data_IF_080189077605
#
_entry.id   IF_080189077605
#
_cell.length_a   1.000
_cell.length_b   1.000
_cell.length_c   1.000
_cell.angle_alpha   90.00
_cell.angle_beta   90.00
_cell.angle_gamma   90.00
#
_symmetry.space_group_name_H-M   'P 1'
#
loop_
_entity.id
_entity.type
_entity.pdbx_description
1 polymer ?
#
# COMPACT_ATOMS: atom_id res chain seq x y z
N UNK A 1 6.62 18.18 8.81
CA UNK A 1 7.46 17.62 7.49
C UNK A 1 6.58 16.36 6.85
N UNK A 2 6.08 15.45 7.14
CA UNK A 2 5.09 14.38 6.70
C UNK A 2 3.95 15.08 6.16
N UNK A 3 3.01 16.34 6.91
CA UNK A 3 1.78 16.55 6.19
C UNK A 3 1.95 17.35 5.04
N UNK A 4 3.31 17.77 4.60
CA UNK A 4 3.82 18.36 3.56
C UNK A 4 4.16 17.31 2.48
N UNK A 5 4.60 16.24 2.83
CA UNK A 5 5.00 15.23 1.94
C UNK A 5 3.70 14.67 1.32
N UNK A 6 2.84 14.28 2.15
CA UNK A 6 1.82 14.25 1.51
C UNK A 6 0.90 15.11 0.99
N UNK A 7 0.67 16.27 1.05
CA UNK A 7 0.11 16.80 -0.03
C UNK A 7 0.36 17.24 -1.31
N UNK A 8 1.81 17.00 -1.48
CA UNK A 8 2.76 16.77 -2.61
C UNK A 8 2.48 15.16 -3.11
N UNK A 9 2.30 14.39 -2.76
CA UNK A 9 1.91 12.98 -2.69
C UNK A 9 0.39 12.71 -3.98
N UNK A 10 -0.61 13.93 -2.87
CA UNK A 10 -1.87 14.00 -3.27
C UNK A 10 -1.63 14.70 -4.69
N UNK A 11 -1.49 15.83 -4.55
CA UNK A 11 -1.16 16.39 -5.85
C UNK A 11 -0.75 15.71 -7.15
N UNK A 12 0.31 14.81 -6.96
CA UNK A 12 0.99 14.34 -7.61
C UNK A 12 0.11 12.87 -8.04
N UNK A 13 -0.75 12.04 -7.52
CA UNK A 13 -1.48 11.48 -7.71
C UNK A 13 -2.88 11.84 -8.36
N UNK A 14 -3.44 12.88 -7.71
CA UNK A 14 -4.32 13.65 -8.62
C UNK A 14 -4.43 13.84 -10.19
N UNK A 15 -2.79 14.33 -10.71
CA UNK A 15 -2.20 14.67 -11.64
C UNK A 15 -1.68 13.63 -12.54
N UNK A 16 -1.51 12.15 -12.30
CA UNK A 16 -0.94 11.48 -13.03
C UNK A 16 -1.66 10.10 -12.95
N UNK A 17 -2.82 9.94 -11.95
CA UNK A 17 -4.19 8.53 -11.83
C UNK A 17 -4.93 8.22 -12.58
N UNK A 18 -5.19 8.87 -14.15
CA UNK A 18 -5.48 8.49 -15.26
C UNK A 18 -4.05 7.92 -15.87
N UNK A 19 -3.39 8.58 -16.13
CA UNK A 19 -1.65 7.72 -16.75
C UNK A 19 -1.61 6.28 -15.91
N UNK A 20 -1.69 6.39 -14.72
CA UNK A 20 -1.51 5.03 -13.73
C UNK A 20 -2.06 4.34 -14.03
N UNK A 21 -3.74 4.70 -14.15
CA UNK A 21 -5.01 3.35 -14.41
C UNK A 21 -4.44 2.70 -15.36
N UNK A 22 -4.66 3.55 -16.59
CA UNK A 22 -4.02 2.99 -17.94
C UNK A 22 -2.89 1.77 -18.41
N UNK A 23 -1.44 2.39 -17.23
CA UNK A 23 -0.27 1.47 -17.27
C UNK A 23 -0.48 0.39 -16.69
N UNK A 24 -1.33 0.28 -15.29
CA UNK A 24 -0.91 -0.85 -14.37
C UNK A 24 -2.66 -1.32 -13.92
N UNK A 25 -3.92 -0.75 -14.36
CA UNK A 25 -4.66 -1.17 -13.91
C UNK A 25 -4.80 -2.81 -13.97
N UNK A 26 -4.26 -3.64 -14.85
CA UNK A 26 -4.50 -5.08 -14.65
C UNK A 26 -3.21 -5.45 -14.96
N UNK A 27 -2.46 -4.90 -14.19
CA UNK A 27 -0.51 -5.50 -13.81
C UNK A 27 -0.71 -6.79 -13.34
N UNK A 28 -1.61 -7.12 -12.29
CA UNK A 28 -1.34 -8.13 -11.66
C UNK A 28 -1.79 -9.79 -12.55
N UNK A 29 -2.38 -9.58 -14.20
CA UNK A 29 -2.20 -10.48 -14.87
C UNK A 29 -0.84 -10.66 -15.10
N UNK A 30 0.18 -10.51 -15.43
CA UNK A 30 1.25 -10.31 -15.49
C UNK A 30 2.21 -10.84 -14.65
N UNK A 31 1.53 -10.49 -13.01
CA UNK A 31 2.52 -11.05 -11.60
C UNK A 31 2.26 -12.16 -10.95
N UNK A 32 2.52 -13.01 -11.47
CA UNK A 32 1.95 -14.92 -10.96
C UNK A 32 2.28 -14.49 -9.38
N UNK A 33 3.86 -14.22 -8.92
CA UNK A 33 4.46 -13.67 -7.66
C UNK A 33 3.45 -13.20 -7.06
N UNK A 34 3.12 -11.94 -7.23
CA UNK A 34 2.54 -10.94 -6.67
C UNK A 34 1.01 -11.23 -6.21
N UNK A 35 0.46 -12.32 -7.22
CA UNK A 35 -0.56 -12.94 -6.63
C UNK A 35 -0.79 -14.13 -6.21
N UNK A 36 0.02 -14.79 -6.40
CA UNK A 36 0.76 -15.87 -5.09
C UNK A 36 0.55 -15.70 -3.59
N UNK A 37 1.16 -14.19 -3.41
CA UNK A 37 1.17 -13.14 -2.09
C UNK A 37 -0.03 -12.89 -1.51
N UNK A 38 -0.72 -12.35 -2.24
CA UNK A 38 -1.96 -11.74 -2.13
C UNK A 38 -2.95 -13.28 -1.71
N UNK A 39 -3.11 -14.37 -2.17
CA UNK A 39 -3.60 -15.52 -1.98
C UNK A 39 -3.36 -15.80 -0.85
N UNK A 40 -1.66 -15.47 -0.36
CA UNK A 40 -1.46 -16.07 1.02
C UNK A 40 -2.26 -15.49 1.86
N UNK A 41 -2.01 -13.94 1.72
CA UNK A 41 -2.34 -12.99 2.73
C UNK A 41 -4.08 -12.98 2.80
N UNK A 42 -5.11 -13.66 1.83
CA UNK A 42 -6.25 -13.65 1.82
C UNK A 42 -6.73 -14.91 2.70
N UNK A 43 -6.03 -15.89 2.71
CA UNK A 43 -5.80 -17.39 3.44
C UNK A 43 -5.23 -17.39 4.54
N UNK A 44 -5.30 -16.23 5.20
CA UNK A 44 -5.33 -15.59 6.65
C UNK A 44 -6.63 -15.25 7.54
N UNK A 45 -7.72 -15.31 6.30
CA UNK A 45 -8.71 -14.57 7.00
C UNK A 45 -9.96 -15.37 6.36
N UNK A 46 -11.23 -16.13 7.63
CA UNK A 46 -12.35 -15.72 6.74
C UNK A 46 -13.13 -15.03 5.76
N UNK A 47 -14.20 -15.69 5.61
CA UNK A 47 -15.27 -14.69 4.41
C UNK A 47 -16.12 -13.10 4.80
N UNK A 48 -16.20 -12.49 4.11
CA UNK A 48 -16.15 -10.92 5.01
C UNK A 48 -15.34 -10.69 6.25
N UNK A 49 -14.25 -10.92 6.16
CA UNK A 49 -13.20 -10.56 7.25
C UNK A 49 -13.01 -8.59 6.85
N UNK A 50 -12.81 -7.86 7.56
CA UNK A 50 -12.37 -6.78 7.21
C UNK A 50 -11.16 -6.50 6.92
N UNK A 51 -11.12 -6.05 5.62
CA UNK A 51 -9.42 -5.42 5.05
C UNK A 51 -9.39 -3.62 4.36
N UNK A 52 -8.51 -3.29 4.97
CA UNK A 52 -8.05 -2.21 3.96
C UNK A 52 -6.84 -1.79 3.33
N UNK A 53 -6.84 -1.68 1.86
CA UNK A 53 -5.90 -1.37 0.91
C UNK A 53 -5.76 -0.19 1.47
N UNK A 54 -4.44 0.34 1.65
CA UNK A 54 -3.97 1.21 2.12
C UNK A 54 -3.28 2.21 1.09
N UNK A 55 -4.04 2.92 0.44
CA UNK A 55 -3.34 3.98 -0.46
C UNK A 55 -3.54 2.95 -1.96
N UNK A 56 -4.83 2.51 -2.18
CA UNK A 56 -5.51 1.89 -3.45
C UNK A 56 -4.83 2.03 -4.46
N UNK A 57 -4.68 3.87 -4.73
CA UNK A 57 -4.55 4.00 -6.01
C UNK A 57 -5.43 4.25 -6.70
N UNK A 58 -5.80 4.34 -7.83
CA UNK A 58 -6.73 4.23 -9.05
C UNK A 58 -7.32 3.29 -9.58
N UNK A 59 -6.35 2.23 -9.63
CA UNK A 59 -6.72 1.10 -10.06
C UNK A 59 -7.48 0.40 -9.50
N UNK A 60 -7.36 0.61 -7.97
CA UNK A 60 -7.51 -0.18 -6.33
C UNK A 60 -7.80 -1.84 -6.84
N UNK A 61 -6.79 -2.40 -7.99
CA UNK A 61 -6.81 -3.75 -8.25
C UNK A 61 -6.22 -4.42 -7.29
N UNK A 62 -5.27 -4.49 -6.22
CA UNK A 62 -4.64 -4.94 -5.15
C UNK A 62 -6.43 -5.28 -4.22
N UNK A 63 -6.61 -4.23 -3.61
CA UNK A 63 -8.23 -4.55 -3.31
C UNK A 63 -9.14 -5.20 -3.90
N UNK A 64 -9.42 -5.13 -5.14
CA UNK A 64 -10.47 -5.69 -6.09
C UNK A 64 -10.25 -7.56 -5.92
N UNK A 65 -8.35 -7.75 -6.13
CA UNK A 65 -8.42 -8.95 -5.91
C UNK A 65 -9.01 -9.51 -4.52
N UNK A 66 -8.19 -9.10 -3.64
CA UNK A 66 -9.56 -9.50 -2.07
C UNK A 66 -10.92 -9.65 -1.96
N UNK A 67 -11.45 -8.09 -2.48
CA UNK A 67 -12.30 -8.51 -2.47
C UNK A 67 -13.31 -9.63 -3.60
N UNK A 68 -12.88 -9.65 -4.47
CA UNK A 68 -13.01 -10.85 -5.30
C UNK A 68 -12.82 -12.65 -4.53
N UNK A 69 -11.78 -12.56 -3.88
CA UNK A 69 -11.76 -13.56 -2.83
C UNK A 69 -12.96 -13.65 -1.63
N UNK A 70 -13.90 -13.04 -1.44
CA UNK A 70 -15.01 -12.78 -0.63
C UNK A 70 -14.71 -12.21 0.75
N UNK A 71 -13.61 -10.99 0.70
CA UNK A 71 -13.28 -10.51 1.70
C UNK A 71 -14.10 -9.07 1.94
N UNK A 72 -14.16 -8.25 2.51
CA UNK A 72 -14.90 -6.80 2.99
C UNK A 72 -14.07 -6.03 2.94
N UNK A 73 -13.65 -5.83 1.89
CA UNK A 73 -12.11 -4.64 1.23
C UNK A 73 -13.21 -3.28 1.23
N UNK A 74 -12.26 -2.36 2.08
CA UNK A 74 -12.34 -0.92 1.92
C UNK A 74 -10.91 -0.27 1.32
N UNK A 75 -10.89 0.04 -0.15
CA UNK A 75 -9.50 0.99 -0.09
C UNK A 75 -9.70 2.54 0.29
N UNK A 76 -8.69 2.68 1.00
CA UNK A 76 -8.33 4.61 1.28
C UNK A 76 -7.14 4.93 0.43
N UNK A 77 -7.68 6.29 -0.15
CA UNK A 77 -6.27 6.89 -1.00
C UNK A 77 -6.44 8.32 -0.39
N UNK A 78 -5.42 8.95 -0.73
CA UNK A 78 -5.53 10.54 -0.21
C UNK A 78 -5.70 11.29 -1.30
N UNK A 79 -5.43 10.83 -3.05
CA UNK A 79 -5.95 11.54 -4.22
C UNK A 79 -7.75 11.24 -4.27
N UNK A 80 -8.49 12.42 -4.51
CA UNK A 80 -9.49 12.86 -5.10
C UNK A 80 -9.90 12.58 -6.15
N UNK A 81 -8.69 12.03 -7.20
CA UNK A 81 -8.71 11.28 -8.45
C UNK A 81 -8.72 10.53 -8.47
N UNK A 82 -7.94 9.66 -7.81
CA UNK A 82 -7.40 8.06 -7.63
C UNK A 82 -8.95 7.61 -6.90
N UNK A 83 -9.53 8.13 -6.09
CA UNK A 83 -10.50 7.91 -5.39
C UNK A 83 -11.82 7.75 -6.34
N UNK A 84 -12.01 9.02 -7.33
CA UNK A 84 -12.98 8.43 -8.04
C UNK A 84 -13.10 7.80 -9.40
N UNK A 85 -11.72 7.14 -9.82
CA UNK A 85 -11.41 6.55 -10.87
C UNK A 85 -11.46 4.81 -10.30
N UNK A 86 -11.16 5.08 -8.78
CA UNK A 86 -11.51 3.31 -8.56
C UNK A 86 -12.56 3.35 -7.87
N UNK A 87 -13.41 3.82 -7.67
CA UNK A 87 -14.81 3.87 -7.06
C UNK A 87 -16.24 3.46 -9.15
N UNK A 88 -15.22 3.99 -10.06
CA UNK A 88 -15.80 4.21 -11.04
C UNK A 88 -15.48 2.14 -11.52
N UNK A 89 -14.37 2.10 -11.40
CA UNK A 89 -13.82 0.76 -11.85
C UNK A 89 -14.23 -0.60 -11.25
N UNK A 90 -14.76 -0.14 -10.04
CA UNK A 90 -14.49 -1.35 -8.88
C UNK A 90 -16.14 -1.51 -7.91
N UNK A 91 -16.92 -1.63 -9.06
CA UNK A 91 -18.61 -1.44 -8.13
C UNK A 91 -18.30 -2.73 -7.70
N UNK A 92 -19.70 -2.19 -6.05
CA UNK A 92 -19.42 -3.03 -4.99
C UNK A 92 -18.55 -3.13 -3.49
N UNK A 93 -16.78 -2.17 -4.01
CA UNK A 93 -16.50 -2.09 -2.98
C UNK A 93 -16.25 -0.49 -2.44
N UNK A 94 -15.94 -0.52 -0.90
CA UNK A 94 -15.99 0.80 -0.75
C UNK A 94 -14.67 1.82 -0.90
N UNK A 95 -14.98 3.20 -0.75
CA UNK A 95 -13.78 3.72 -0.89
C UNK A 95 -14.00 5.31 -0.42
N UNK A 96 -12.42 5.57 0.64
CA UNK A 96 -12.53 6.52 1.24
C UNK A 96 -11.41 7.09 0.86
N UNK A 97 -11.58 9.24 0.20
CA UNK A 97 -10.87 9.79 0.04
C UNK A 97 -9.97 10.20 1.61
N UNK A 98 -9.26 9.63 2.10
CA UNK A 98 -8.50 10.44 3.38
C UNK A 98 -6.85 9.79 2.94
N UNK A 99 -6.58 11.06 4.12
CA UNK A 99 -4.81 11.04 4.44
C UNK A 99 -4.73 9.40 5.72
N UNK A 100 -4.36 8.71 5.73
CA UNK A 100 -3.76 7.56 6.25
C UNK A 100 -3.62 8.36 7.77
N UNK A 101 -2.77 9.31 7.66
CA UNK A 101 -2.75 10.15 9.20
C UNK A 101 -3.75 10.73 10.03
N UNK A 102 -5.29 10.71 9.14
CA UNK A 102 -6.11 11.32 9.61
C UNK A 102 -6.92 10.04 9.71
N UNK A 103 -6.85 9.12 9.33
CA UNK A 103 -7.73 7.89 9.26
C UNK A 103 -7.87 7.57 10.76
N UNK A 104 -9.30 7.61 11.20
CA UNK A 104 -9.75 7.22 12.56
C UNK A 104 -10.89 5.69 12.35
N UNK A 105 -10.22 4.61 12.34
CA UNK A 105 -11.05 2.94 12.39
C UNK A 105 -10.87 3.38 13.96
N UNK A 106 -11.71 2.76 14.16
CA UNK A 106 -12.70 1.92 15.64
C UNK A 106 -11.30 1.07 15.55
N UNK A 107 -11.11 1.19 16.89
CA UNK A 107 -10.01 0.31 18.05
C UNK A 107 -10.11 -1.03 17.55
N UNK A 108 -9.23 -1.78 17.29
CA UNK A 108 -9.38 -3.57 16.83
C UNK A 108 -10.40 -4.05 16.18
N UNK A 109 -10.93 -3.13 14.75
CA UNK A 109 -12.16 -3.12 13.88
C UNK A 109 -11.31 -3.48 12.30
N UNK A 110 -10.34 -3.47 12.67
CA UNK A 110 -9.90 -4.32 10.99
C UNK A 110 -8.84 -5.97 11.11
N UNK A 111 -9.36 -6.51 10.50
CA UNK A 111 -8.39 -7.98 10.45
C UNK A 111 -7.20 -7.91 9.31
N UNK A 112 -7.30 -7.20 8.90
CA UNK A 112 -6.01 -7.35 7.63
C UNK A 112 -5.84 -6.08 7.04
N UNK A 113 -4.73 -5.37 6.92
CA UNK A 113 -4.32 -3.81 6.36
C UNK A 113 -3.21 -4.54 5.08
N UNK A 114 -3.64 -4.18 3.99
CA UNK A 114 -2.45 -3.95 2.71
C UNK A 114 -1.99 -2.91 2.31
N UNK A 115 -0.90 -2.55 2.54
CA UNK A 115 -0.17 -1.25 1.73
C UNK A 115 0.97 -1.87 0.93
N UNK A 116 0.30 -2.03 -0.21
CA UNK A 116 1.73 -2.00 -1.80
C UNK A 116 1.96 -0.77 -2.24
N UNK A 117 3.00 -0.90 -2.42
CA UNK A 117 3.74 0.02 -2.56
C UNK A 117 3.22 1.92 -2.37
N UNK A 118 2.33 1.79 -1.09
CA UNK A 118 1.79 3.45 -0.87
C UNK A 118 2.56 3.91 0.59
N UNK A 119 3.39 3.03 1.29
CA UNK A 119 3.86 3.72 2.28
C UNK A 119 5.38 4.27 1.80
N UNK A 120 6.00 3.72 1.00
CA UNK A 120 7.09 4.57 0.02
C UNK A 120 6.90 5.98 -0.31
N UNK A 121 5.56 7.07 0.08
CA UNK A 121 5.71 8.04 -0.34
C UNK A 121 6.08 8.96 1.28
N UNK A 122 6.42 8.08 2.22
CA UNK A 122 6.56 8.50 3.58
C UNK A 122 7.62 8.85 3.85
N UNK A 123 8.42 9.82 4.24
CA UNK A 123 10.09 9.77 5.12
C UNK A 123 9.94 8.58 6.02
N UNK A 124 11.25 7.79 5.81
CA UNK A 124 11.56 6.67 7.01
C UNK A 124 11.49 7.49 8.48
N UNK A 125 11.90 8.57 8.93
CA UNK A 125 11.66 9.23 10.27
C UNK A 125 10.14 8.93 10.75
N UNK A 126 9.22 9.20 9.51
CA UNK A 126 8.14 10.02 9.85
C UNK A 126 6.76 8.28 9.98
N UNK A 127 7.65 6.74 9.40
CA UNK A 127 6.76 5.97 9.09
C UNK A 127 6.12 5.29 9.99
N UNK A 128 6.97 5.51 11.34
CA UNK A 128 6.34 5.18 12.95
C UNK A 128 4.91 5.57 13.00
N UNK A 129 4.59 6.68 12.41
CA UNK A 129 3.27 7.31 12.54
C UNK A 129 2.40 6.43 11.66
N UNK A 130 2.48 6.32 10.70
CA UNK A 130 1.90 4.96 9.71
C UNK A 130 1.35 4.19 10.37
N UNK A 131 2.47 3.50 11.05
CA UNK A 131 2.27 1.99 11.68
C UNK A 131 1.46 1.68 13.18
N UNK A 132 1.74 3.00 13.93
CA UNK A 132 0.75 3.77 15.06
C UNK A 132 -0.55 3.41 14.27
N UNK A 133 -1.18 3.63 13.65
CA UNK A 133 -2.34 4.14 13.38
C UNK A 133 -2.87 2.78 12.67
N UNK A 134 -2.19 1.78 11.99
CA UNK A 134 -2.61 0.39 11.45
C UNK A 134 -2.63 -0.22 12.87
N UNK A 135 -1.42 -0.29 13.60
CA UNK A 135 -1.37 -0.92 14.81
C UNK A 135 -2.77 -1.06 15.82
N UNK A 136 -2.91 0.58 16.42
CA UNK A 136 -4.48 0.84 16.71
C UNK A 136 -5.79 0.15 16.07
N UNK A 137 -5.35 0.21 14.56
CA UNK A 137 -7.05 -0.18 13.91
C UNK A 137 -6.83 -2.29 13.74
N UNK A 138 -5.62 -2.37 13.79
CA UNK A 138 -5.41 -3.86 13.43
C UNK A 138 -6.35 -4.26 14.41
N UNK A 139 -6.97 -5.82 14.66
CA UNK A 139 -7.42 -6.70 15.79
C UNK A 139 -6.01 -7.36 16.02
N UNK A 140 -6.02 -7.85 17.36
CA UNK A 140 -4.99 -8.92 18.25
C UNK A 140 -4.52 -9.75 17.44
N UNK A 141 -5.28 -10.40 16.38
CA UNK A 141 -4.47 -11.16 15.12
C UNK A 141 -4.49 -10.86 14.33
N UNK A 142 -4.61 -9.36 13.85
CA UNK A 142 -4.95 -8.87 12.43
C UNK A 142 -3.47 -8.83 11.82
N UNK A 143 -3.45 -8.84 10.29
CA UNK A 143 -2.12 -9.10 9.63
C UNK A 143 -2.06 -7.92 9.03
N UNK A 144 -0.81 -7.48 8.90
CA UNK A 144 -0.63 -6.48 7.93
C UNK A 144 0.71 -6.89 6.84
N UNK A 145 0.44 -6.88 5.82
CA UNK A 145 1.30 -6.95 4.83
C UNK A 145 1.92 -5.44 4.28
N UNK A 146 2.89 -5.23 4.16
CA UNK A 146 3.75 -4.20 3.18
C UNK A 146 4.29 -4.76 2.14
N UNK A 147 4.09 -3.60 1.08
CA UNK A 147 5.50 -4.05 -0.39
C UNK A 147 5.69 -2.71 0.07
N UNK A 148 7.16 -2.84 -0.35
CA UNK A 148 7.93 -1.82 -1.08
C UNK A 148 9.01 -1.81 -2.07
N UNK A 149 9.65 -0.83 -2.06
CA UNK A 149 10.96 -0.97 -3.47
C UNK A 149 12.09 -0.91 -2.33
N UNK A 150 13.08 -2.36 -2.53
CA UNK A 150 14.35 -2.64 -2.25
C UNK A 150 15.38 -1.39 -2.72
N UNK A 151 15.91 -0.83 -2.00
CA UNK A 151 17.28 0.16 -2.26
C UNK A 151 17.26 1.15 -1.15
N UNK A 152 17.86 2.51 -1.29
CA UNK A 152 18.66 3.00 -0.58
C UNK A 152 18.48 4.57 -1.03
N UNK A 153 17.47 4.54 -1.60
CA UNK A 153 17.16 6.44 -2.20
C UNK A 153 15.82 6.81 -1.27
N UNK A 154 15.92 7.94 -0.66
CA UNK A 154 15.07 8.55 -0.03
C UNK A 154 15.19 10.52 -0.29
N UNK A 155 14.29 10.42 -0.96
CA UNK A 155 14.56 12.17 -1.54
C UNK A 155 12.96 12.53 -2.32
N UNK A 156 13.16 13.89 -2.96
CA UNK A 156 12.10 13.91 -3.96
C UNK A 156 12.38 13.58 -5.48
N UNK A 157 11.46 13.16 -6.01
CA UNK A 157 11.45 12.82 -7.78
C UNK A 157 10.94 13.97 -8.10
N UNK A 158 11.58 14.88 -9.17
CA UNK A 158 10.47 16.01 -10.06
C UNK A 158 9.69 15.02 -11.31
N UNK A 159 9.78 13.65 -11.53
CA UNK A 159 9.09 13.18 -12.39
C UNK A 159 8.32 11.77 -12.25
N UNK A 160 7.11 11.71 -12.19
CA UNK A 160 6.36 10.27 -12.28
C UNK A 160 5.78 9.82 -13.48
N UNK A 161 6.31 8.76 -14.20
CA UNK A 161 5.37 8.28 -15.33
C UNK A 161 5.45 9.30 -16.61
N UNK A 162 6.89 10.16 -16.57
CA UNK A 162 6.74 11.24 -17.96
C UNK A 162 6.26 12.68 -17.14
N UNK A 163 5.74 12.57 -16.10
CA UNK A 163 4.87 14.15 -15.85
C UNK A 163 6.04 14.65 -14.81
N UNK A 164 5.91 15.59 -14.65
CA UNK A 164 6.45 16.82 -13.72
C UNK A 164 5.78 16.18 -12.58
N UNK A 165 5.99 16.27 -11.41
CA UNK A 165 5.89 16.59 -9.99
C UNK A 165 6.64 16.81 -8.75
N UNK A 166 6.47 16.83 -7.64
CA UNK A 166 7.39 16.94 -6.67
C UNK A 166 6.56 15.80 -5.62
N UNK A 167 7.16 14.83 -6.30
CA UNK A 167 6.74 13.05 -4.73
C UNK A 167 7.90 13.03 -4.17
N UNK A 168 7.95 12.81 -3.05
CA UNK A 168 8.97 12.07 -1.83
C UNK A 168 9.04 11.01 -2.56
N UNK A 169 9.51 10.09 -2.46
CA UNK A 169 10.23 8.58 -2.40
C UNK A 169 11.11 7.83 -1.97
N UNK A 170 10.62 6.97 -1.05
CA UNK A 170 12.03 6.16 -0.25
C UNK A 170 11.64 4.48 -0.38
N UNK A 171 12.99 3.71 -0.53
CA UNK A 171 13.63 2.93 -0.41
C UNK A 171 13.81 2.07 0.67
N UNK A 172 13.80 0.76 0.94
CA UNK A 172 14.23 0.41 2.14
C UNK A 172 15.32 -0.97 1.75
N UNK A 173 15.70 -1.13 2.65
CA UNK A 173 16.82 -2.05 3.26
C UNK A 173 15.98 -3.29 3.75
N UNK A 174 16.15 -4.31 3.54
CA UNK A 174 15.31 -5.61 4.40
C UNK A 174 15.59 -4.92 6.21
N UNK A 175 16.78 -5.49 6.53
CA UNK A 175 17.24 -5.32 7.91
C UNK A 175 16.35 -3.52 8.67
N UNK A 176 16.03 -2.47 7.42
CA UNK A 176 16.13 -1.37 8.07
C UNK A 176 14.56 -1.18 8.21
N UNK A 177 13.94 -1.85 7.42
CA UNK A 177 12.05 -2.05 7.26
C UNK A 177 11.80 -2.97 8.53
N UNK A 178 12.66 -4.08 8.63
CA UNK A 178 12.32 -5.34 9.67
C UNK A 178 12.83 -4.15 11.16
N UNK A 179 13.53 -3.46 11.61
CA UNK A 179 14.01 -3.08 12.59
C UNK A 179 12.99 -1.77 13.10
N UNK A 180 12.58 -1.39 11.80
CA UNK A 180 11.58 -0.44 11.79
C UNK A 180 9.77 -1.28 12.30
N UNK A 181 9.47 -2.15 11.63
CA UNK A 181 8.33 -2.86 12.03
C UNK A 181 8.27 -3.32 13.15
N UNK A 182 9.57 -3.91 13.76
CA UNK A 182 9.62 -4.65 15.07
C UNK A 182 9.60 -3.25 16.47
N UNK A 183 10.31 -2.18 15.96
CA UNK A 183 10.17 -1.13 16.85
C UNK A 183 8.74 -0.57 17.03
N UNK A 184 8.07 -0.67 16.16
CA UNK A 184 7.27 -0.17 15.69
C UNK A 184 5.44 -0.96 16.60
N UNK A 185 6.00 -2.58 17.01
CA UNK A 185 5.49 -3.47 17.62
C UNK A 185 4.12 -4.40 16.52
N UNK A 186 5.01 -4.78 16.09
CA UNK A 186 4.85 -5.79 14.20
C UNK A 186 5.71 -6.79 14.83
N UNK A 187 5.56 -8.18 15.13
CA UNK A 187 6.50 -9.65 14.48
C UNK A 187 6.29 -10.06 13.15
N UNK A 188 7.54 -10.38 12.90
CA UNK A 188 7.93 -10.55 11.15
C UNK A 188 7.42 -12.12 10.85
N UNK A 189 6.38 -12.51 10.57
CA UNK A 189 6.25 -13.32 10.04
C UNK A 189 6.94 -14.76 8.84
N UNK A 190 7.22 -13.50 7.98
CA UNK A 190 7.40 -13.73 6.01
C UNK A 190 8.24 -12.71 5.98
N UNK A 191 9.68 -12.41 5.17
CA UNK A 191 10.10 -11.35 4.59
C UNK A 191 10.96 -12.02 3.39
N UNK A 192 10.45 -11.63 1.89
CA UNK A 192 11.11 -11.79 1.04
C UNK A 192 11.39 -10.91 -0.04
N UNK A 193 12.32 -10.95 -0.55
CA UNK A 193 12.62 -9.90 -1.43
C UNK A 193 12.87 -10.57 -2.87
N UNK A 194 12.02 -10.18 -4.33
CA UNK A 194 12.05 -10.30 -5.19
C UNK A 194 13.15 -9.81 -6.18
N UNK A 195 13.42 -10.59 -7.54
CA UNK A 195 14.19 -9.88 -8.57
C UNK A 195 12.89 -9.24 -9.07
N UNK A 196 13.58 -8.10 -9.67
CA UNK A 196 12.91 -7.48 -10.99
C UNK A 196 12.34 -8.18 -12.23
N UNK A 197 10.96 -7.84 -12.08
CA UNK A 197 10.48 -8.46 -13.46
C UNK A 197 10.54 -8.02 -14.80
N UNK A 198 10.99 -8.85 -15.78
CA UNK A 198 11.35 -8.49 -16.94
C UNK A 198 9.72 -7.66 -17.61
N UNK A 199 9.10 -6.13 -16.96
CA UNK A 199 8.51 -5.97 -17.91
C UNK A 199 8.79 -4.73 -18.54
N UNK A 200 8.10 -4.57 -18.89
CA UNK A 200 8.63 -3.03 -19.77
C UNK A 200 8.97 -1.51 -19.33
N UNK A 201 9.20 -1.80 -17.97
CA UNK A 201 9.61 -0.64 -16.99
C UNK A 201 10.62 -1.83 -16.01
N UNK A 202 11.70 -1.10 -16.40
CA UNK A 202 13.45 -1.52 -15.27
C UNK A 202 12.65 -1.42 -14.03
N UNK A 203 12.13 -2.17 -13.25
CA UNK A 203 11.75 -2.26 -11.77
C UNK A 203 12.74 -2.94 -11.16
N UNK A 204 13.52 -2.11 -9.80
CA UNK A 204 14.48 -2.55 -9.11
C UNK A 204 13.84 -3.76 -8.40
N UNK A 205 14.35 -4.23 -7.55
CA UNK A 205 13.53 -5.29 -6.87
C UNK A 205 12.54 -5.23 -5.95
N UNK A 206 11.82 -5.46 -5.59
CA UNK A 206 10.62 -5.75 -4.34
C UNK A 206 10.55 -6.25 -3.17
N UNK A 207 10.43 -6.22 -2.22
CA UNK A 207 10.25 -6.34 -0.90
C UNK A 207 8.78 -6.88 -0.35
N UNK A 208 8.73 -7.64 0.11
CA UNK A 208 7.43 -7.91 0.39
C UNK A 208 7.27 -8.54 2.16
N UNK A 209 6.67 -8.02 3.03
CA UNK A 209 6.64 -8.07 4.21
C UNK A 209 5.16 -8.49 4.69
N UNK A 210 5.22 -9.98 5.23
CA UNK A 210 3.84 -9.80 6.09
C UNK A 210 4.13 -9.88 7.61
N UNK A 211 3.65 -9.48 8.29
CA UNK A 211 3.68 -9.24 10.03
C UNK A 211 2.32 -9.40 10.54
N UNK A 212 2.51 -9.98 11.92
CA UNK A 212 1.64 -9.57 12.93
C UNK A 212 1.80 -8.69 13.54
N UNK A 213 0.44 -7.97 14.53
CA UNK A 213 0.60 -7.36 15.67
C UNK A 213 0.97 -7.98 16.60
N UNK A 214 2.24 -7.50 17.62
CA UNK A 214 2.47 -7.72 19.21
C UNK A 214 1.36 -7.52 19.96
#
# INVERSE_FOLDING_TARGET
MIRKVHKNTRLTYNKIADKYHELFGNELDEKPFDREYLDKFANYFDRNSKIVDAGCGPSAHIGRYLFDKGLDVVGIDISERCIEIASRHNPGMKFLCIDILDWQPGKFSIDGIIAYYSIIYTPKKEIGKLLKVFRKALNPKGKLMIVVKKGDFEGYQKQVLGIEVSSYFTEYQEEELEGILIRNGFAIEEMITRAPMKVKYKMKEFTVYVSNKL
#
